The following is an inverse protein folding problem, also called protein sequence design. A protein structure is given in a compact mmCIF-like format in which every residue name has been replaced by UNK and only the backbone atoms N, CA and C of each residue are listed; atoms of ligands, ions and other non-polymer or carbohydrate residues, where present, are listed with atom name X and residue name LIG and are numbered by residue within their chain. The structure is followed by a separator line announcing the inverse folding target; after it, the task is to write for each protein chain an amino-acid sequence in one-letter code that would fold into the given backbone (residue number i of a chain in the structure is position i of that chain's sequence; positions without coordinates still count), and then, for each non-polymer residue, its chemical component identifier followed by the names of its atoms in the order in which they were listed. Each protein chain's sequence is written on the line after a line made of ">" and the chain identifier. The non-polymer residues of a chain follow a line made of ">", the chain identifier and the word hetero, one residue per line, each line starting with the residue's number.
data_IF_293688215887
#
_entry.id   IF_293688215887
#
_cell.length_a   1.000
_cell.length_b   1.000
_cell.length_c   1.000
_cell.angle_alpha   90.00
_cell.angle_beta   90.00
_cell.angle_gamma   90.00
#
_symmetry.space_group_name_H-M   'P 1'
#
loop_
_entity.id
_entity.type
_entity.pdbx_description
1 polymer ?
#
# COMPACT_ATOMS: atom_id res chain seq x y z
N UNK A 1 1.94 8.41 -14.77
CA UNK A 1 2.68 8.15 -13.05
C UNK A 1 3.84 8.80 -13.85
N UNK A 2 4.97 9.17 -13.11
CA UNK A 2 6.53 8.80 -13.99
C UNK A 2 7.49 7.68 -13.62
N UNK A 3 7.20 7.59 -12.00
CA UNK A 3 8.33 6.41 -11.58
C UNK A 3 6.96 5.80 -10.28
N UNK A 4 6.69 4.65 -10.80
CA UNK A 4 5.95 3.73 -9.68
C UNK A 4 4.32 3.30 -10.70
N UNK A 5 3.54 2.42 -10.29
CA UNK A 5 2.62 1.63 -11.19
C UNK A 5 1.09 2.68 -10.80
N UNK A 6 0.15 2.34 -11.76
CA UNK A 6 -1.09 3.08 -11.41
C UNK A 6 -2.25 1.74 -11.97
N UNK A 7 -2.58 1.41 -10.44
CA UNK A 7 -3.23 0.40 -10.49
C UNK A 7 -4.59 0.06 -10.18
N UNK A 8 -5.54 -0.68 -10.88
CA UNK A 8 -6.67 -0.76 -10.87
C UNK A 8 -7.53 -2.20 -9.91
N UNK A 9 -8.71 -2.31 -9.10
CA UNK A 9 -9.00 -3.38 -9.01
C UNK A 9 -8.44 -4.13 -8.07
N UNK A 10 -7.86 -3.33 -7.08
CA UNK A 10 -6.86 -3.86 -5.92
C UNK A 10 -8.18 -4.90 -4.84
N UNK A 11 -8.17 -5.61 -5.05
CA UNK A 11 -9.14 -6.40 -4.62
C UNK A 11 -8.67 -6.80 -3.07
N UNK A 12 -9.87 -7.11 -2.29
CA UNK A 12 -9.72 -7.86 -0.44
C UNK A 12 -10.90 -7.06 0.42
N UNK A 13 -10.80 -7.83 1.47
CA UNK A 13 -12.35 -7.32 2.85
C UNK A 13 -11.45 -6.93 3.75
N UNK A 14 -10.05 -6.84 4.14
CA UNK A 14 -8.92 -6.25 5.13
C UNK A 14 -7.90 -5.46 4.67
N UNK A 15 -7.42 -4.65 5.49
CA UNK A 15 -6.10 -4.05 5.16
C UNK A 15 -4.95 -4.95 4.88
N UNK A 16 -4.68 -5.82 5.38
CA UNK A 16 -3.80 -7.31 5.10
C UNK A 16 -4.13 -8.24 3.92
N UNK A 17 -5.23 -8.05 3.06
CA UNK A 17 -5.73 -8.63 2.04
C UNK A 17 -5.40 -7.08 0.81
N UNK A 18 -5.77 -6.23 1.19
CA UNK A 18 -5.32 -5.09 0.14
C UNK A 18 -4.36 -4.54 -0.40
N UNK A 19 -3.36 -4.61 0.90
CA UNK A 19 -2.24 -4.14 0.75
C UNK A 19 -1.17 -5.48 0.01
N UNK A 20 -2.01 -6.79 0.54
CA UNK A 20 -1.23 -7.55 -0.10
C UNK A 20 -1.53 -7.70 -1.51
N UNK A 21 -2.63 -7.53 -2.60
CA UNK A 21 -3.22 -7.14 -3.76
C UNK A 21 -2.40 -6.66 -4.72
N UNK A 22 -2.59 -5.74 -3.64
CA UNK A 22 -1.80 -4.24 -4.19
C UNK A 22 -0.26 -4.56 -4.55
N UNK A 23 0.54 -5.23 -3.20
CA UNK A 23 2.09 -5.32 -3.58
C UNK A 23 2.10 -6.66 -4.36
N UNK A 24 1.28 -7.30 -4.38
CA UNK A 24 1.44 -8.70 -5.88
C UNK A 24 1.30 -8.07 -7.16
N UNK A 25 0.73 -7.02 -7.55
CA UNK A 25 0.20 -6.46 -8.60
C UNK A 25 1.72 -5.21 -9.07
N UNK A 26 2.04 -4.58 -8.11
CA UNK A 26 3.56 -3.98 -8.57
C UNK A 26 4.11 -4.61 -10.10
N UNK A 27 4.51 -4.03 -10.61
CA UNK A 27 5.50 -4.35 -11.78
C UNK A 27 6.50 -3.77 -11.47
N UNK A 28 6.80 -2.82 -11.66
CA UNK A 28 7.69 -1.50 -11.42
C UNK A 28 8.80 -2.39 -10.39
N UNK A 29 8.62 -3.10 -8.89
CA UNK A 29 9.58 -4.04 -8.07
C UNK A 29 9.44 -5.38 -8.68
N UNK A 30 10.89 -5.83 -9.11
CA UNK A 30 11.28 -6.61 -8.55
C UNK A 30 10.63 -7.91 -7.55
N UNK A 31 10.03 -9.10 -7.99
CA UNK A 31 9.58 -10.39 -7.36
C UNK A 31 9.72 -10.49 -5.85
N UNK A 32 10.98 -10.65 -6.00
CA UNK A 32 12.27 -10.84 -5.11
C UNK A 32 12.03 -9.92 -4.17
N UNK A 33 11.69 -8.86 -3.75
CA UNK A 33 11.13 -7.44 -3.15
C UNK A 33 10.04 -7.85 -2.54
N UNK A 34 9.14 -7.84 -2.97
CA UNK A 34 7.32 -8.00 -2.64
C UNK A 34 7.16 -8.55 -0.91
N UNK A 35 7.75 -9.95 -0.63
CA UNK A 35 7.67 -10.08 0.59
C UNK A 35 7.66 -9.09 1.45
N UNK A 36 8.90 -8.96 1.62
CA UNK A 36 9.99 -7.45 2.63
C UNK A 36 8.99 -6.43 2.85
N UNK A 37 8.45 -5.94 1.30
CA UNK A 37 8.13 -4.70 0.65
C UNK A 37 6.30 -5.17 1.78
N UNK A 38 5.40 -6.20 1.46
CA UNK A 38 4.02 -6.75 2.31
C UNK A 38 4.72 -6.74 3.82
N UNK A 39 5.52 -7.28 4.19
CA UNK A 39 5.90 -7.62 5.80
C UNK A 39 6.51 -5.71 6.50
N UNK A 40 7.16 -5.47 6.13
CA UNK A 40 7.10 -3.85 6.08
C UNK A 40 6.00 -2.74 6.07
N UNK A 41 5.37 -2.87 5.30
CA UNK A 41 4.14 -1.72 5.45
C UNK A 41 2.54 -2.75 6.41
N UNK A 42 2.98 -3.81 6.67
CA UNK A 42 1.93 -4.21 7.36
C UNK A 42 2.78 -4.03 9.03
N UNK A 43 3.79 -4.27 9.35
CA UNK A 43 4.36 -3.51 10.26
C UNK A 43 4.74 -1.81 10.88
N UNK A 44 4.22 -1.27 9.77
CA UNK A 44 3.95 0.43 9.69
C UNK A 44 2.95 0.46 10.18
N UNK A 45 1.31 -0.13 9.51
CA UNK A 45 0.20 -0.28 9.92
C UNK A 45 -0.30 -0.82 10.92
N UNK A 46 0.30 -1.68 12.01
CA UNK A 46 -0.43 -2.38 12.75
C UNK A 46 0.23 -1.13 13.94
N UNK A 47 1.21 0.06 13.59
CA UNK A 47 1.24 0.46 14.90
C UNK A 47 0.40 1.47 15.13
N UNK A 48 0.19 2.07 14.16
CA UNK A 48 -1.23 3.49 13.79
C UNK A 48 -2.10 3.30 12.32
N UNK A 49 -3.34 3.30 12.08
CA UNK A 49 -3.52 3.33 10.47
C UNK A 49 -2.91 4.30 9.38
N UNK A 50 -2.57 4.16 8.93
CA UNK A 50 -1.93 5.35 7.41
C UNK A 50 -3.05 5.81 6.45
N UNK A 51 -4.39 5.52 6.83
CA UNK A 51 -5.61 6.06 5.90
C UNK A 51 -5.32 7.78 6.69
N UNK A 52 -4.97 8.59 6.03
CA UNK A 52 -5.07 9.75 6.43
C UNK A 52 -6.38 10.82 5.81
N UNK A 53 -7.55 10.18 5.35
CA UNK A 53 -8.50 10.57 5.47
C UNK A 53 -9.19 11.14 3.96
N UNK A 54 -10.41 11.40 3.69
CA UNK A 54 -10.82 11.68 2.57
C UNK A 54 -11.22 10.83 1.39
N UNK A 55 -10.82 9.51 1.83
CA UNK A 55 -10.72 8.59 0.93
C UNK A 55 -9.44 7.41 0.41
N UNK A 56 -8.66 8.76 1.50
CA UNK A 56 -6.88 8.24 1.19
C UNK A 56 -5.75 7.49 2.07
N UNK A 57 -5.72 6.54 1.78
CA UNK A 57 -4.16 6.08 2.53
C UNK A 57 -3.22 6.33 2.18
N UNK A 58 -2.01 6.03 2.96
CA UNK A 58 -0.41 6.01 2.24
C UNK A 58 -0.35 5.49 2.75
N UNK A 59 0.18 3.98 2.60
CA UNK A 59 0.61 2.90 3.35
C UNK A 59 2.05 3.26 2.44
N UNK A 60 3.30 2.68 3.79
CA UNK A 60 4.73 3.07 3.47
C UNK A 60 5.65 2.71 4.53
N UNK A 61 6.71 1.55 4.17
CA UNK A 61 7.61 1.28 5.33
C UNK A 61 7.92 2.84 6.16
N UNK A 62 8.43 2.25 7.33
CA UNK A 62 9.02 3.15 8.16
C UNK A 62 10.34 3.19 7.92
N UNK A 63 11.24 2.46 7.68
CA UNK A 63 12.68 2.21 7.23
C UNK A 63 12.50 1.80 6.00
N UNK A 64 13.94 2.25 5.25
CA UNK A 64 14.36 1.51 3.91
C UNK A 64 14.56 0.22 3.95
N UNK A 65 13.78 -0.48 2.59
CA UNK A 65 14.01 -1.95 2.73
C UNK A 65 15.83 -2.17 2.58
N UNK A 66 16.06 -3.55 2.47
CA UNK A 66 17.62 -4.00 2.66
C UNK A 66 17.93 -3.92 1.04
N UNK A 67 17.25 -3.95 0.22
CA UNK A 67 18.07 -3.44 -1.09
C UNK A 67 17.47 -2.00 -1.47
N UNK A 68 18.59 -1.41 -1.22
CA UNK A 68 17.57 0.00 -1.67
C UNK A 68 16.91 0.19 -2.81
N UNK A 69 16.19 1.25 -3.31
CA UNK A 69 15.75 1.51 -4.67
C UNK A 69 16.54 2.49 -4.58
N UNK A 70 17.05 2.68 -6.19
CA UNK A 70 18.06 4.06 -6.74
C UNK A 70 17.23 5.08 -6.54
N UNK A 71 15.81 5.12 -6.72
CA UNK A 71 15.00 6.05 -6.19
C UNK A 71 13.49 6.14 -5.53
N UNK A 72 12.71 7.08 -4.94
CA UNK A 72 11.52 6.91 -4.48
C UNK A 72 10.71 6.30 -5.51
N UNK A 73 9.58 5.31 -5.66
CA UNK A 73 8.73 5.25 -6.13
C UNK A 73 7.15 4.84 -4.98
N UNK A 74 6.35 5.58 -6.27
CA UNK A 74 4.90 5.33 -5.79
C UNK A 74 4.52 4.76 -6.58
N UNK A 75 3.19 3.97 -6.18
CA UNK A 75 2.31 3.02 -6.73
C UNK A 75 0.83 3.39 -6.20
N UNK A 76 0.38 4.23 -6.89
CA UNK A 76 -1.57 4.70 -6.93
C UNK A 76 -2.01 3.37 -7.34
N UNK A 77 -3.04 2.83 -6.05
CA UNK A 77 -4.05 1.99 -6.11
C UNK A 77 -5.01 2.42 -5.71
N UNK A 78 -6.37 1.84 -7.06
CA UNK A 78 -7.86 1.76 -6.58
C UNK A 78 -8.05 0.81 -6.56
N UNK A 79 -9.43 0.60 -5.50
CA UNK A 79 -9.57 -0.33 -4.80
C UNK A 79 -10.88 -0.55 -5.57
N UNK A 80 -11.21 -2.09 -5.54
CA UNK A 80 -12.14 -2.15 -6.38
C UNK A 80 -14.05 -1.64 -5.52
N UNK A 81 -13.74 -1.80 -3.89
CA UNK A 81 -14.36 -1.24 -3.13
C UNK A 81 -14.33 -0.41 -1.73
N UNK A 82 -15.02 0.21 -1.77
CA UNK A 82 -14.53 0.97 -0.16
C UNK A 82 -14.11 -0.16 0.84
N UNK A 83 -12.93 0.48 1.38
CA UNK A 83 -12.54 -0.28 2.80
C UNK A 83 -12.34 0.75 3.85
N UNK A 84 -12.83 0.05 4.91
CA UNK A 84 -12.31 0.32 6.69
C UNK A 84 -11.18 -0.03 6.84
N UNK A 85 -10.53 1.14 6.70
CA UNK A 85 -8.81 0.82 6.74
C UNK A 85 -7.87 1.89 8.15
N UNK A 86 -9.62 2.24 9.12
CA UNK A 86 -9.22 3.30 10.28
C UNK A 86 -8.75 4.22 10.32
N UNK A 87 -9.15 5.01 8.86
CA UNK A 87 -8.18 6.73 8.48
C UNK A 87 -8.83 7.37 9.54
N UNK A 88 -8.23 8.49 9.87
CA UNK A 88 -8.34 9.79 10.72
C UNK A 88 -9.78 10.24 10.81
N UNK A 89 -10.14 10.27 10.23
CA UNK A 89 -11.53 10.76 9.94
C UNK A 89 -12.54 9.82 9.44
N UNK A 90 -12.15 8.87 10.25
CA UNK A 90 -13.63 7.64 10.32
C UNK A 90 -14.04 7.42 8.63
N UNK A 91 -13.26 7.17 7.75
CA UNK A 91 -13.80 7.35 6.55
C UNK A 91 -13.48 5.82 5.82
N UNK A 92 -14.38 5.75 4.93
CA UNK A 92 -13.80 4.23 3.93
C UNK A 92 -12.43 4.93 3.00
N UNK A 93 -11.33 4.27 2.92
CA UNK A 93 -10.70 4.50 1.78
C UNK A 93 -11.05 3.78 0.60
N UNK A 94 -11.15 4.49 -0.91
CA UNK A 94 -11.11 4.10 -2.00
C UNK A 94 -10.46 3.90 -3.18
#
# INVERSE_FOLDING_TARGET
>A
MKAGDVLYNITGDSTETVLKDAVDKITTLPTAMKPELYEKLMEREHIASTGVGKGVAIPHPRSPMLKALKSPLITTCFLDKPLEFNAVDDKYVF
#
